data_IF_749183530074
#
_entry.id   IF_749183530074
#
_cell.length_a   1.000
_cell.length_b   1.000
_cell.length_c   1.000
_cell.angle_alpha   90.00
_cell.angle_beta   90.00
_cell.angle_gamma   90.00
#
_symmetry.space_group_name_H-M   'P 1'
#
loop_
_entity.id
_entity.type
_entity.pdbx_description
1 polymer ?
#
# COMPACT_ATOMS: atom_id res chain seq x y z
N UNK A 1 13.50 -35.59 -117.01
CA UNK A 1 14.80 -36.51 -117.96
C UNK A 1 14.58 -36.74 -119.17
N UNK A 2 15.75 -37.12 -120.01
CA UNK A 2 16.01 -37.83 -121.39
C UNK A 2 16.70 -39.18 -120.91
N UNK A 3 16.33 -39.96 -122.29
CA UNK A 3 16.44 -41.28 -121.45
C UNK A 3 18.05 -41.79 -120.70
N UNK A 4 18.98 -40.93 -121.33
CA UNK A 4 20.36 -40.99 -120.99
C UNK A 4 20.85 -40.90 -119.07
N UNK A 5 20.13 -39.60 -119.00
CA UNK A 5 19.66 -39.62 -117.16
C UNK A 5 19.02 -40.56 -116.46
N UNK A 6 17.91 -40.97 -117.25
CA UNK A 6 17.13 -42.37 -116.68
C UNK A 6 17.93 -43.55 -116.44
N UNK A 7 18.90 -43.36 -117.45
CA UNK A 7 20.13 -44.43 -117.12
C UNK A 7 20.49 -44.46 -116.00
N UNK A 8 21.12 -43.39 -115.64
CA UNK A 8 22.42 -42.78 -114.54
C UNK A 8 21.71 -42.93 -113.56
N UNK A 9 20.62 -42.53 -113.01
CA UNK A 9 20.21 -42.52 -111.90
C UNK A 9 19.65 -43.53 -111.75
N UNK A 10 19.37 -45.23 -112.36
CA UNK A 10 19.23 -46.15 -112.36
C UNK A 10 20.14 -47.28 -112.22
N UNK A 11 21.15 -46.85 -112.87
CA UNK A 11 22.24 -47.81 -112.66
C UNK A 11 23.18 -47.28 -111.49
N UNK A 12 23.32 -45.74 -110.94
CA UNK A 12 23.69 -45.24 -109.61
C UNK A 12 22.60 -45.66 -108.23
N UNK A 13 21.58 -46.33 -108.28
CA UNK A 13 20.73 -46.91 -107.66
C UNK A 13 20.85 -48.95 -107.64
N UNK A 14 21.99 -49.23 -108.52
CA UNK A 14 22.05 -50.95 -108.40
C UNK A 14 21.36 -51.17 -109.84
N UNK A 15 20.27 -50.71 -110.54
CA UNK A 15 18.77 -50.86 -111.27
C UNK A 15 19.10 -51.10 -112.45
N UNK A 16 17.80 -52.36 -113.19
CA UNK A 16 18.20 -52.34 -114.19
C UNK A 16 17.43 -51.48 -115.06
N UNK A 17 19.29 -50.80 -116.02
CA UNK A 17 18.43 -49.44 -116.82
C UNK A 17 18.33 -49.79 -118.33
N UNK A 18 17.73 -51.16 -118.78
CA UNK A 18 17.64 -51.22 -119.99
C UNK A 18 15.67 -51.60 -120.23
N UNK A 19 15.71 -50.67 -121.18
CA UNK A 19 13.91 -50.94 -121.26
C UNK A 19 13.81 -49.21 -122.22
N UNK A 20 12.09 -49.28 -122.39
CA UNK A 20 11.72 -48.46 -122.98
C UNK A 20 11.54 -47.13 -122.00
N UNK A 21 11.57 -45.94 -122.69
CA UNK A 21 11.61 -44.51 -121.60
C UNK A 21 10.60 -44.70 -120.57
N UNK A 22 9.81 -45.20 -120.70
CA UNK A 22 8.28 -45.03 -119.66
C UNK A 22 8.68 -46.24 -118.88
N UNK A 23 9.18 -47.59 -118.81
CA UNK A 23 9.76 -48.57 -117.59
C UNK A 23 10.91 -47.79 -116.95
N UNK A 24 11.50 -46.90 -117.56
CA UNK A 24 13.17 -46.58 -116.49
C UNK A 24 12.33 -45.78 -115.78
N UNK A 25 10.92 -44.98 -116.13
CA UNK A 25 10.72 -43.70 -115.27
C UNK A 25 9.41 -44.31 -114.19
N UNK A 26 9.01 -45.51 -114.78
CA UNK A 26 8.31 -46.24 -113.73
C UNK A 26 9.23 -46.94 -112.67
N UNK A 27 10.23 -47.67 -112.95
CA UNK A 27 11.21 -48.06 -111.84
C UNK A 27 11.52 -47.23 -110.92
N UNK A 28 12.09 -45.78 -111.11
CA UNK A 28 12.85 -45.08 -110.82
C UNK A 28 11.58 -44.26 -110.19
N UNK A 29 10.53 -43.85 -110.25
CA UNK A 29 9.53 -43.41 -109.68
C UNK A 29 9.15 -44.02 -108.65
N UNK A 30 8.50 -45.51 -108.55
CA UNK A 30 8.51 -46.80 -107.93
C UNK A 30 9.22 -46.29 -106.45
N UNK A 31 10.96 -46.09 -106.73
CA UNK A 31 11.77 -46.59 -105.49
C UNK A 31 12.33 -45.28 -104.80
N UNK A 32 11.74 -43.95 -105.81
CA UNK A 32 11.59 -42.79 -105.47
C UNK A 32 10.46 -42.64 -103.96
N UNK A 33 9.92 -43.38 -104.75
CA UNK A 33 8.79 -43.44 -103.43
C UNK A 33 8.57 -44.68 -102.27
N UNK A 34 9.41 -45.44 -102.34
CA UNK A 34 10.10 -46.31 -101.49
C UNK A 34 11.19 -45.63 -100.45
N UNK A 35 11.81 -45.10 -101.29
CA UNK A 35 12.88 -44.30 -100.36
C UNK A 35 12.24 -43.09 -99.88
N UNK A 36 11.05 -42.34 -99.99
CA UNK A 36 10.47 -41.59 -99.50
C UNK A 36 9.53 -41.72 -98.44
N UNK A 37 8.54 -43.10 -98.49
CA UNK A 37 7.95 -43.64 -97.44
C UNK A 37 8.48 -44.16 -96.50
N UNK A 38 10.20 -44.28 -96.67
CA UNK A 38 10.72 -45.34 -95.30
C UNK A 38 11.53 -43.99 -94.95
N UNK A 39 12.03 -42.86 -95.23
CA UNK A 39 13.05 -41.36 -94.84
C UNK A 39 11.42 -40.92 -93.60
N UNK A 40 9.78 -41.11 -94.18
CA UNK A 40 8.87 -40.16 -93.03
C UNK A 40 9.00 -41.51 -92.33
N UNK A 41 9.01 -42.83 -92.06
CA UNK A 41 8.57 -43.99 -90.92
C UNK A 41 10.27 -43.46 -89.72
N UNK A 42 11.27 -43.41 -90.67
CA UNK A 42 12.38 -43.36 -89.30
C UNK A 42 12.32 -41.68 -88.88
N UNK A 43 11.83 -40.73 -90.01
CA UNK A 43 11.79 -39.56 -88.78
C UNK A 43 10.83 -39.76 -87.65
N UNK A 44 9.51 -40.15 -88.15
CA UNK A 44 7.77 -40.40 -87.22
C UNK A 44 8.93 -41.38 -86.05
N UNK A 45 9.30 -42.61 -86.01
CA UNK A 45 9.81 -43.39 -84.95
C UNK A 45 11.11 -42.33 -83.81
N UNK A 46 11.78 -41.93 -84.62
CA UNK A 46 13.12 -40.83 -83.82
C UNK A 46 12.01 -39.66 -82.97
N UNK A 47 11.46 -39.14 -83.44
CA UNK A 47 10.67 -37.77 -82.87
C UNK A 47 9.44 -38.52 -81.51
N UNK A 48 8.58 -39.77 -81.50
CA UNK A 48 8.08 -40.55 -80.79
C UNK A 48 9.28 -41.04 -79.57
N UNK A 49 10.28 -41.45 -79.42
CA UNK A 49 11.15 -41.73 -78.88
C UNK A 49 12.34 -40.80 -78.36
N UNK A 50 12.58 -39.36 -78.69
CA UNK A 50 12.71 -38.29 -78.13
C UNK A 50 11.74 -37.82 -76.73
N UNK A 51 10.34 -37.72 -77.64
CA UNK A 51 9.29 -36.80 -76.78
C UNK A 51 8.87 -37.92 -75.40
N UNK A 52 9.00 -39.39 -75.33
CA UNK A 52 8.39 -40.18 -74.40
C UNK A 52 9.95 -40.31 -73.21
N UNK A 53 11.08 -39.87 -73.74
CA UNK A 53 12.02 -39.74 -72.65
C UNK A 53 12.32 -38.62 -71.94
N UNK A 54 12.08 -37.31 -72.36
CA UNK A 54 11.79 -36.09 -72.09
C UNK A 54 10.32 -35.74 -70.97
N UNK A 55 9.52 -36.51 -71.53
CA UNK A 55 8.41 -36.75 -70.60
C UNK A 55 8.75 -37.24 -69.52
N UNK A 56 9.20 -38.60 -69.42
CA UNK A 56 9.85 -39.40 -68.05
C UNK A 56 10.64 -38.81 -67.08
N UNK A 57 11.72 -37.97 -67.66
CA UNK A 57 12.25 -37.24 -67.09
C UNK A 57 11.58 -35.85 -66.35
N UNK A 58 10.63 -35.33 -66.91
CA UNK A 58 9.96 -34.41 -66.24
C UNK A 58 8.98 -34.86 -65.20
N UNK A 59 8.61 -36.36 -65.64
CA UNK A 59 7.85 -36.77 -64.51
C UNK A 59 8.49 -37.09 -63.69
N UNK A 60 9.45 -37.79 -63.22
CA UNK A 60 10.48 -38.11 -62.20
C UNK A 60 11.31 -36.32 -61.70
N UNK A 61 11.42 -35.43 -62.03
CA UNK A 61 11.84 -34.48 -61.61
C UNK A 61 10.63 -33.84 -60.69
N UNK A 62 9.65 -33.63 -61.09
CA UNK A 62 8.43 -33.24 -60.69
C UNK A 62 8.47 -34.12 -59.29
N UNK A 63 8.16 -35.11 -59.14
CA UNK A 63 8.00 -36.11 -58.08
C UNK A 63 9.33 -36.30 -57.05
N UNK A 64 10.25 -35.82 -57.15
CA UNK A 64 11.46 -35.08 -56.48
C UNK A 64 11.16 -34.10 -55.54
N UNK A 65 10.24 -33.53 -56.65
CA UNK A 65 10.23 -31.70 -55.95
C UNK A 65 9.02 -32.02 -55.24
N UNK A 66 7.96 -32.42 -55.64
CA UNK A 66 6.87 -33.18 -54.53
C UNK A 66 7.34 -33.69 -53.54
N UNK A 67 8.10 -34.58 -53.42
CA UNK A 67 9.13 -35.29 -52.30
C UNK A 67 9.17 -34.22 -51.02
N UNK A 68 10.31 -33.45 -52.00
CA UNK A 68 10.82 -32.60 -51.38
C UNK A 68 10.34 -31.66 -50.66
N UNK A 69 8.99 -30.86 -51.44
CA UNK A 69 7.58 -29.85 -50.70
C UNK A 69 7.30 -30.72 -49.28
N UNK A 70 7.15 -31.89 -49.40
CA UNK A 70 6.54 -32.47 -48.49
C UNK A 70 6.78 -32.88 -47.14
N UNK A 71 8.21 -33.17 -47.39
CA UNK A 71 9.56 -33.14 -46.21
C UNK A 71 10.04 -32.13 -45.58
N UNK A 72 9.24 -30.77 -46.61
CA UNK A 72 9.38 -29.08 -45.63
C UNK A 72 8.34 -29.24 -45.12
N UNK A 73 7.06 -29.28 -45.30
CA UNK A 73 6.35 -29.19 -44.63
C UNK A 73 6.26 -30.06 -43.91
N UNK A 74 6.36 -31.26 -43.52
CA UNK A 74 6.54 -32.07 -42.58
C UNK A 74 7.09 -31.55 -41.31
N UNK A 75 8.55 -30.97 -41.69
CA UNK A 75 9.60 -30.51 -40.63
C UNK A 75 9.33 -29.37 -40.24
N UNK A 76 8.46 -28.23 -40.78
CA UNK A 76 7.68 -27.14 -40.39
C UNK A 76 7.14 -27.34 -39.53
N UNK A 77 6.24 -28.67 -39.92
CA UNK A 77 5.02 -28.74 -38.91
C UNK A 77 5.57 -28.98 -37.83
N UNK A 78 6.70 -29.89 -38.03
CA UNK A 78 7.04 -30.99 -36.47
C UNK A 78 7.24 -29.72 -35.86
N UNK A 79 8.27 -28.27 -36.64
CA UNK A 79 8.69 -27.35 -35.49
C UNK A 79 7.58 -26.72 -35.04
N UNK A 80 6.48 -26.46 -35.41
CA UNK A 80 5.03 -25.83 -35.13
C UNK A 80 4.67 -26.18 -34.18
N UNK A 81 4.48 -27.75 -34.01
CA UNK A 81 3.76 -28.48 -32.74
C UNK A 81 4.99 -28.64 -31.88
N UNK A 82 6.26 -28.58 -31.93
CA UNK A 82 7.01 -28.44 -30.93
C UNK A 82 7.32 -27.19 -30.18
N UNK A 83 7.28 -25.69 -30.61
CA UNK A 83 7.17 -24.82 -30.44
C UNK A 83 5.47 -24.65 -29.96
N UNK A 84 4.72 -24.91 -30.45
CA UNK A 84 3.27 -24.85 -29.51
C UNK A 84 3.81 -25.38 -28.09
N UNK A 85 3.82 -27.05 -28.20
CA UNK A 85 4.52 -27.74 -27.41
C UNK A 85 5.24 -26.98 -25.83
N UNK A 86 5.98 -26.40 -26.57
CA UNK A 86 7.23 -25.29 -25.29
C UNK A 86 6.57 -24.02 -25.13
N UNK A 87 5.68 -23.77 -25.68
CA UNK A 87 4.30 -22.72 -25.10
C UNK A 87 3.21 -22.87 -24.20
N UNK A 88 2.71 -24.20 -24.14
CA UNK A 88 2.33 -25.40 -23.75
C UNK A 88 2.56 -25.42 -22.33
N UNK A 89 4.21 -25.85 -22.41
CA UNK A 89 4.48 -26.23 -21.01
C UNK A 89 4.89 -24.91 -20.57
N UNK A 90 5.36 -23.98 -21.28
CA UNK A 90 5.84 -22.68 -20.38
C UNK A 90 4.42 -21.94 -20.10
N UNK A 91 3.38 -22.02 -20.19
CA UNK A 91 2.02 -20.88 -19.71
C UNK A 91 1.73 -22.38 -18.83
N UNK A 92 1.85 -23.87 -19.02
CA UNK A 92 1.96 -24.55 -17.57
C UNK A 92 2.79 -24.65 -16.20
N UNK A 93 3.69 -24.11 -16.48
CA UNK A 93 4.58 -23.52 -15.60
C UNK A 93 4.74 -22.03 -15.01
N UNK A 94 4.18 -21.56 -15.81
CA UNK A 94 3.51 -19.90 -15.61
C UNK A 94 2.27 -19.91 -14.99
N UNK A 95 1.54 -20.97 -14.90
CA UNK A 95 0.32 -21.37 -13.56
C UNK A 95 0.66 -22.17 -12.46
N UNK A 96 1.07 -22.99 -12.75
CA UNK A 96 2.03 -24.27 -11.60
C UNK A 96 2.41 -23.21 -10.23
N UNK A 97 3.89 -22.36 -10.90
CA UNK A 97 4.42 -21.27 -9.86
C UNK A 97 3.88 -20.39 -9.20
N UNK A 98 1.99 -20.08 -10.23
CA UNK A 98 1.26 -19.22 -9.48
C UNK A 98 0.16 -19.63 -8.69
N UNK A 99 -0.21 -20.85 -8.95
CA UNK A 99 -1.17 -21.46 -8.18
C UNK A 99 -0.53 -22.35 -7.16
N UNK A 100 1.13 -23.09 -6.82
CA UNK A 100 0.86 -23.33 -5.81
C UNK A 100 0.24 -23.19 -4.41
N UNK A 101 -0.43 -24.50 -3.78
CA UNK A 101 -0.41 -24.48 -2.53
C UNK A 101 0.27 -24.08 -1.13
N UNK A 102 0.63 -23.12 -0.31
CA UNK A 102 1.57 -23.08 0.65
C UNK A 102 0.92 -24.34 1.66
N UNK A 103 2.32 -25.05 2.81
CA UNK A 103 2.18 -25.82 3.58
C UNK A 103 1.05 -25.42 4.32
N UNK A 104 0.77 -24.34 5.23
CA UNK A 104 -0.07 -24.34 5.94
C UNK A 104 -1.64 -23.44 5.61
N UNK A 105 -2.44 -24.18 6.05
CA UNK A 105 -3.81 -23.91 5.86
C UNK A 105 -4.03 -22.59 5.44
N UNK A 106 -3.63 -21.66 4.79
CA UNK A 106 -4.36 -20.13 4.63
C UNK A 106 -4.96 -19.80 3.17
N UNK A 107 -5.84 -18.90 3.14
CA UNK A 107 -6.56 -18.55 1.76
C UNK A 107 -5.79 -17.67 0.64
N UNK A 108 -5.19 -18.07 -0.22
CA UNK A 108 -4.66 -18.14 -0.99
C UNK A 108 -5.51 -16.99 -2.38
N UNK A 109 -5.34 -15.67 -2.54
CA UNK A 109 -5.69 -15.10 -3.32
C UNK A 109 -5.09 -14.33 -4.60
N UNK A 110 -5.74 -14.66 -5.52
CA UNK A 110 -5.18 -13.95 -6.98
C UNK A 110 -5.87 -13.15 -7.46
N UNK A 111 -6.33 -11.83 -7.29
CA UNK A 111 -6.52 -10.26 -7.93
C UNK A 111 -6.72 -10.34 -9.68
N UNK A 112 -7.55 -10.38 -10.47
CA UNK A 112 -7.82 -10.45 -11.39
C UNK A 112 -6.62 -8.96 -12.54
N UNK A 113 -5.89 -9.65 -13.22
CA UNK A 113 -4.93 -8.82 -14.25
C UNK A 113 -5.44 -8.12 -14.83
N UNK A 114 -6.71 -8.51 -15.68
CA UNK A 114 -7.74 -7.67 -16.13
C UNK A 114 -9.08 -6.61 -15.48
N UNK A 115 -9.26 -7.12 -14.19
CA UNK A 115 -9.97 -6.00 -13.30
C UNK A 115 -9.38 -4.95 -13.19
N UNK A 116 -10.46 -3.77 -13.17
CA UNK A 116 -9.71 -2.15 -12.78
C UNK A 116 -8.20 -2.38 -13.62
N UNK A 117 -8.03 -2.16 -15.33
CA UNK A 117 -6.95 -2.37 -15.56
C UNK A 117 -5.38 -2.75 -14.84
N UNK A 118 -6.33 -4.01 -14.41
CA UNK A 118 -4.49 -4.53 -13.55
C UNK A 118 -4.37 -3.65 -12.05
N UNK A 119 -5.61 -2.97 -11.59
CA UNK A 119 -5.46 -2.05 -10.33
C UNK A 119 -6.62 -2.55 -9.79
N UNK A 120 -7.17 -3.84 -10.21
CA UNK A 120 -7.60 -4.82 -8.95
C UNK A 120 -6.68 -5.67 -7.84
N UNK A 121 -6.79 -5.41 -6.82
CA UNK A 121 -5.72 -5.56 -5.54
C UNK A 121 -6.33 -5.98 -4.57
N UNK A 122 -6.29 -6.88 -3.74
CA UNK A 122 -6.75 -7.19 -2.58
C UNK A 122 -5.87 -7.11 -1.05
N UNK A 123 -6.34 -6.89 -0.34
CA UNK A 123 -5.73 -6.11 0.76
C UNK A 123 -5.78 -7.06 2.25
N UNK A 124 -5.25 -7.43 3.64
CA UNK A 124 -5.72 -7.84 4.60
C UNK A 124 -6.39 -6.86 5.28
N UNK A 125 -7.08 -6.70 6.11
CA UNK A 125 -7.20 -6.13 7.07
C UNK A 125 -7.65 -6.48 8.64
N UNK A 126 -7.40 -6.06 9.62
CA UNK A 126 -8.19 -6.46 10.81
C UNK A 126 -8.98 -5.76 11.05
N UNK A 127 -10.43 -6.84 12.08
CA UNK A 127 -11.08 -6.60 12.66
C UNK A 127 -10.77 -4.91 13.39
N UNK A 128 -10.15 -4.48 14.39
CA UNK A 128 -9.30 -3.43 14.67
C UNK A 128 -9.45 -2.45 13.63
N UNK A 129 -9.24 -2.37 12.21
CA UNK A 129 -8.84 -1.88 11.85
C UNK A 129 -10.28 -1.22 10.73
N UNK A 130 -10.97 -2.14 11.13
CA UNK A 130 -12.60 -2.23 10.11
C UNK A 130 -13.59 -1.37 11.10
N UNK A 131 -13.54 -1.64 12.57
CA UNK A 131 -13.69 -1.11 13.29
C UNK A 131 -13.49 0.75 13.32
N UNK A 132 -12.51 1.40 13.02
CA UNK A 132 -11.74 2.33 13.03
C UNK A 132 -12.04 3.51 12.56
N UNK A 133 -13.43 3.71 12.41
CA UNK A 133 -14.26 4.68 11.75
C UNK A 133 -13.41 6.03 11.25
N UNK A 134 -13.14 5.92 10.10
CA UNK A 134 -11.78 6.82 9.31
C UNK A 134 -12.95 8.16 8.29
N UNK A 135 -12.50 9.77 8.34
CA UNK A 135 -13.37 10.39 7.04
C UNK A 135 -13.49 9.75 5.79
N UNK A 136 -12.08 8.86 5.36
CA UNK A 136 -12.60 8.28 3.89
C UNK A 136 -13.89 7.33 3.99
N UNK A 137 -14.01 6.67 4.95
CA UNK A 137 -15.24 5.33 5.30
C UNK A 137 -16.82 5.97 5.13
N UNK A 138 -16.69 7.47 4.82
CA UNK A 138 -18.15 7.90 4.89
C UNK A 138 -18.62 8.08 3.43
N UNK A 139 -18.39 6.38 2.50
CA UNK A 139 -19.29 6.13 1.17
C UNK A 139 -20.00 4.78 0.77
N UNK A 140 -20.73 5.25 0.62
CA UNK A 140 -21.62 3.95 0.72
C UNK A 140 -21.14 2.20 0.51
N UNK A 141 -19.96 2.54 -0.75
CA UNK A 141 -19.36 1.04 -0.80
C UNK A 141 -18.21 0.79 0.61
N UNK A 142 -18.32 1.58 1.10
CA UNK A 142 -17.66 1.00 2.64
C UNK A 142 -18.54 0.76 3.83
N UNK A 143 -20.27 1.06 3.42
CA UNK A 143 -21.21 1.03 4.54
C UNK A 143 -21.30 -0.71 4.60
N UNK A 144 -21.82 -1.69 3.71
CA UNK A 144 -21.22 -2.70 4.03
C UNK A 144 -20.74 -3.29 4.80
N UNK A 145 -19.43 -3.20 4.59
CA UNK A 145 -18.31 -3.57 5.42
C UNK A 145 -17.85 -3.12 6.50
N UNK A 146 -18.18 -1.70 7.22
CA UNK A 146 -18.37 -1.46 8.13
C UNK A 146 -20.08 -2.52 9.25
N UNK A 147 -20.75 -2.23 8.67
CA UNK A 147 -21.99 -3.32 8.97
C UNK A 147 -21.79 -4.63 9.33
N UNK A 148 -21.41 -4.90 8.53
CA UNK A 148 -20.36 -6.87 8.48
C UNK A 148 -19.57 -6.47 9.97
N UNK A 149 -18.50 -5.32 9.52
CA UNK A 149 -17.85 -5.70 10.62
C UNK A 149 -18.65 -5.26 12.16
N UNK A 150 -19.21 -4.34 12.52
CA UNK A 150 -19.95 -4.77 13.90
C UNK A 150 -21.07 -5.97 14.06
N UNK A 151 -21.41 -5.89 13.50
CA UNK A 151 -22.54 -7.76 13.30
C UNK A 151 -21.67 -8.68 13.70
N UNK A 152 -20.37 -8.95 13.57
CA UNK A 152 -18.89 -9.69 12.77
C UNK A 152 -18.72 -9.56 14.55
N UNK A 153 -18.07 -8.44 15.08
CA UNK A 153 -17.52 -7.66 16.66
C UNK A 153 -18.58 -8.44 17.70
N UNK A 154 -20.04 -7.85 17.36
CA UNK A 154 -21.13 -8.22 18.55
C UNK A 154 -21.37 -9.36 18.27
N UNK A 155 -21.02 -10.61 17.36
CA UNK A 155 -21.43 -11.97 17.59
C UNK A 155 -19.80 -12.49 17.86
N UNK A 156 -18.63 -12.09 18.38
CA UNK A 156 -17.40 -12.54 18.78
C UNK A 156 -17.49 -12.40 20.29
N UNK A 157 -18.41 -11.03 20.28
CA UNK A 157 -18.06 -10.63 21.88
C UNK A 157 -19.10 -11.22 22.74
N UNK A 158 -20.08 -11.48 21.99
CA UNK A 158 -21.16 -12.67 22.37
C UNK A 158 -20.93 -13.82 22.71
N UNK A 159 -20.32 -14.57 21.73
CA UNK A 159 -19.78 -15.70 22.02
C UNK A 159 -18.72 -15.80 23.00
N UNK A 160 -17.77 -14.89 22.85
CA UNK A 160 -16.59 -14.98 23.97
C UNK A 160 -17.27 -15.02 25.57
N UNK A 161 -18.38 -14.18 25.70
CA UNK A 161 -19.11 -13.71 27.29
C UNK A 161 -19.56 -14.87 27.29
N UNK A 162 -20.46 -15.58 26.63
CA UNK A 162 -21.08 -16.84 26.96
C UNK A 162 -19.41 -18.09 27.04
N UNK A 163 -19.00 -17.94 27.08
CA UNK A 163 -17.21 -19.03 27.09
C UNK A 163 -16.82 -18.29 28.37
N UNK A 164 -16.56 -16.85 28.65
CA UNK A 164 -16.17 -16.60 30.12
C UNK A 164 -17.63 -16.54 30.88
N UNK A 165 -18.65 -16.57 30.87
CA UNK A 165 -19.86 -17.35 31.58
C UNK A 165 -20.29 -18.57 32.34
N UNK A 166 -19.91 -18.99 31.11
CA UNK A 166 -19.99 -20.39 31.52
C UNK A 166 -19.13 -21.15 32.13
N UNK A 167 -17.92 -20.65 31.68
CA UNK A 167 -16.78 -20.92 32.75
C UNK A 167 -16.14 -20.28 33.92
N UNK A 168 -17.27 -19.29 34.52
CA UNK A 168 -17.56 -18.78 35.37
C UNK A 168 -18.10 -19.57 36.41
N UNK A 169 -19.46 -20.14 35.65
CA UNK A 169 -20.35 -20.89 36.19
C UNK A 169 -20.40 -22.45 36.51
N UNK A 170 -19.09 -22.86 35.25
CA UNK A 170 -18.71 -24.28 35.86
C UNK A 170 -17.49 -23.83 37.01
N UNK A 171 -16.71 -23.16 37.55
CA UNK A 171 -15.84 -22.69 38.55
C UNK A 171 -16.59 -23.02 39.68
N UNK A 172 -15.27 -24.30 40.57
CA UNK A 172 -15.92 -24.67 41.59
C UNK A 172 -15.94 -23.05 42.78
N UNK A 173 -16.89 -22.98 43.54
CA UNK A 173 -17.23 -21.84 44.30
C UNK A 173 -15.67 -22.21 45.48
N UNK A 174 -15.25 -20.72 45.36
CA UNK A 174 -14.16 -20.62 46.69
C UNK A 174 -14.42 -21.29 48.12
N UNK A 175 -14.09 -21.99 48.90
CA UNK A 175 -14.33 -22.34 50.16
C UNK A 175 -14.95 -21.19 50.80
N UNK A 176 -15.54 -20.53 50.96
CA UNK A 176 -16.58 -19.48 52.07
C UNK A 176 -15.93 -18.85 53.25
N UNK A 177 -14.80 -19.84 53.72
CA UNK A 177 -13.85 -19.29 54.75
C UNK A 177 -12.59 -18.26 54.15
N UNK A 178 -11.83 -18.60 52.76
CA UNK A 178 -11.35 -17.26 52.32
C UNK A 178 -11.75 -15.85 52.14
N UNK A 179 -12.90 -16.40 51.67
CA UNK A 179 -13.67 -14.76 51.08
C UNK A 179 -13.84 -14.16 52.46
N UNK A 180 -13.84 -14.97 53.54
CA UNK A 180 -14.44 -14.22 54.81
C UNK A 180 -13.26 -13.48 55.72
N UNK A 181 -11.62 -14.38 55.53
CA UNK A 181 -11.01 -13.56 55.39
C UNK A 181 -10.30 -12.28 54.64
N UNK A 182 -10.63 -12.43 53.22
CA UNK A 182 -10.06 -11.01 52.40
C UNK A 182 -11.39 -10.34 52.78
N UNK A 183 -12.28 -10.32 53.20
CA UNK A 183 -13.40 -9.08 53.84
C UNK A 183 -12.96 -8.55 55.01
N UNK A 184 -12.38 -9.46 55.97
CA UNK A 184 -11.75 -8.75 57.30
C UNK A 184 -10.39 -8.10 56.66
N UNK A 185 -9.84 -8.44 55.99
CA UNK A 185 -8.17 -7.78 56.24
C UNK A 185 -8.81 -6.53 55.13
N UNK A 186 -9.73 -6.14 54.06
CA UNK A 186 -10.07 -5.07 53.89
C UNK A 186 -10.85 -4.06 54.71
N UNK A 187 -11.38 -4.51 55.42
CA UNK A 187 -12.23 -3.90 56.39
C UNK A 187 -11.45 -2.78 57.33
N UNK A 188 -10.59 -3.47 57.79
CA UNK A 188 -9.44 -3.28 58.66
C UNK A 188 -8.26 -2.27 58.01
N UNK A 189 -7.74 -2.78 56.71
CA UNK A 189 -7.13 -1.33 56.12
C UNK A 189 -8.04 -0.46 55.47
N UNK A 190 -9.57 -0.11 55.38
CA UNK A 190 -10.45 0.83 55.01
C UNK A 190 -10.53 1.83 56.66
N UNK A 191 -10.68 0.93 57.73
CA UNK A 191 -10.02 1.46 58.83
C UNK A 191 -8.76 2.28 59.31
N UNK A 192 -7.72 1.56 59.18
CA UNK A 192 -6.47 2.53 59.62
C UNK A 192 -6.27 3.66 58.00
N UNK A 193 -7.08 3.01 57.27
CA UNK A 193 -6.38 4.42 56.11
C UNK A 193 -7.55 5.71 56.94
N UNK A 194 -8.85 5.50 56.96
CA UNK A 194 -10.03 6.21 57.99
C UNK A 194 -9.22 7.29 59.47
N UNK A 195 -8.89 6.11 60.22
CA UNK A 195 -8.29 6.95 61.44
C UNK A 195 -6.80 7.59 61.06
N UNK A 196 -6.06 7.54 59.87
CA UNK A 196 -4.35 8.04 59.36
C UNK A 196 -5.12 9.27 58.76
N UNK A 197 -6.41 9.52 58.09
CA UNK A 197 -6.41 10.39 56.98
C UNK A 197 -7.17 11.12 58.13
N UNK A 198 -8.26 10.95 59.30
CA UNK A 198 -8.84 11.79 60.99
C UNK A 198 -7.25 12.36 61.58
N UNK A 199 -6.10 11.86 61.36
CA UNK A 199 -5.16 11.93 62.33
C UNK A 199 -4.20 13.38 61.81
N UNK A 200 -4.32 13.06 60.24
CA UNK A 200 -3.70 14.09 59.41
C UNK A 200 -4.33 15.20 59.59
N UNK A 201 -6.12 15.31 59.16
CA UNK A 201 -6.61 16.15 59.51
C UNK A 201 -6.45 16.92 60.47
N UNK A 202 -6.79 16.41 62.06
CA UNK A 202 -6.17 16.58 62.88
C UNK A 202 -4.93 17.90 63.14
N UNK A 203 -3.53 17.37 62.73
CA UNK A 203 -2.45 17.98 62.74
C UNK A 203 -2.51 18.62 61.76
N UNK A 204 -3.47 18.94 60.47
CA UNK A 204 -3.29 19.90 60.28
C UNK A 204 -4.16 21.47 60.48
N UNK A 205 -5.21 20.63 61.45
CA UNK A 205 -5.73 21.71 62.15
C UNK A 205 -5.45 22.61 63.33
N UNK A 206 -4.60 21.71 63.95
CA UNK A 206 -3.78 22.40 65.16
C UNK A 206 -2.21 22.94 64.70
N UNK A 207 -1.97 22.73 63.42
CA UNK A 207 -0.94 23.74 62.70
C UNK A 207 -1.84 24.93 62.42
N UNK A 208 -2.78 24.88 62.10
CA UNK A 208 -3.14 25.99 61.42
C UNK A 208 -3.79 26.89 62.73
N UNK A 209 -3.94 26.01 63.98
CA UNK A 209 -4.50 27.35 65.23
C UNK A 209 -2.64 28.17 65.75
N UNK A 210 -2.05 27.22 65.77
CA UNK A 210 -0.65 27.56 65.84
C UNK A 210 -0.04 28.76 65.02
N UNK A 211 -0.72 28.74 63.51
CA UNK A 211 -0.02 29.64 62.65
C UNK A 211 -0.84 30.82 62.95
N UNK A 212 -2.03 30.75 62.92
CA UNK A 212 -3.17 32.03 63.06
C UNK A 212 -2.73 32.89 64.29
N UNK A 213 -2.27 31.73 65.50
CA UNK A 213 -1.89 32.78 66.74
C UNK A 213 -0.65 33.49 66.28
N UNK A 214 0.16 33.14 65.40
CA UNK A 214 1.74 34.04 65.46
C UNK A 214 1.26 35.08 64.86
N UNK A 215 0.34 35.10 63.51
CA UNK A 215 -0.05 36.21 63.02
C UNK A 215 -0.37 37.19 63.68
N UNK A 216 -1.90 37.21 64.87
CA UNK A 216 -2.06 37.63 66.03
C UNK A 216 -1.45 37.96 67.08
N UNK A 217 0.15 37.45 66.61
CA UNK A 217 0.88 37.99 67.60
C UNK A 217 2.34 39.17 67.07
N UNK A 218 2.55 39.01 66.07
CA UNK A 218 3.25 39.43 65.13
C UNK A 218 2.67 41.38 64.69
N UNK A 219 1.03 41.04 64.08
CA UNK A 219 0.21 42.25 64.34
C UNK A 219 0.12 42.91 65.43
N UNK A 220 0.68 42.54 66.64
CA UNK A 220 0.33 43.31 67.71
C UNK A 220 2.01 43.36 68.16
N UNK A 221 3.25 42.87 68.22
CA UNK A 221 4.34 43.90 68.36
C UNK A 221 4.43 45.17 67.16
N UNK A 222 4.09 44.89 65.79
CA UNK A 222 3.86 46.16 64.96
C UNK A 222 3.41 46.75 65.10
N UNK A 223 1.85 46.90 65.86
CA UNK A 223 1.32 48.38 66.48
C UNK A 223 2.05 48.34 67.95
N UNK A 224 2.44 48.13 68.56
CA UNK A 224 3.25 48.51 69.72
C UNK A 224 4.80 49.40 69.35
N UNK A 225 5.53 48.64 67.85
CA UNK A 225 6.57 49.99 67.35
C UNK A 225 5.71 50.92 66.87
N UNK A 226 4.66 51.08 66.11
CA UNK A 226 4.08 52.29 65.71
C UNK A 226 4.23 53.31 66.48
N UNK A 227 3.00 53.20 67.52
CA UNK A 227 2.75 53.73 68.79
C UNK A 227 4.36 54.29 69.45
N UNK A 228 5.12 53.44 69.88
CA UNK A 228 6.38 54.18 70.01
C UNK A 228 7.49 55.15 69.32
N UNK A 229 6.61 55.13 68.05
CA UNK A 229 6.99 56.20 66.75
C UNK A 229 6.31 57.17 66.90
N UNK A 230 5.36 57.08 66.95
CA UNK A 230 4.40 58.41 67.03
C UNK A 230 4.50 59.17 68.58
N UNK A 231 4.82 58.35 69.79
CA UNK A 231 5.71 59.21 70.88
C UNK A 231 6.69 59.85 71.05
N UNK A 232 8.19 59.59 69.78
CA UNK A 232 8.86 59.95 69.93
C UNK A 232 9.29 60.98 68.59
N UNK A 233 8.16 61.39 67.84
CA UNK A 233 7.66 62.99 67.02
C UNK A 233 7.12 63.76 67.98
N UNK A 234 5.72 62.83 68.51
CA UNK A 234 4.92 64.02 69.37
C UNK A 234 5.93 65.04 70.60
N UNK A 235 7.00 64.32 71.08
CA UNK A 235 7.69 64.82 72.06
C UNK A 235 8.78 65.77 71.08
N UNK A 236 9.57 65.29 69.93
CA UNK A 236 10.31 65.90 69.64
C UNK A 236 9.67 67.44 69.01
N UNK A 237 8.57 67.55 67.88
CA UNK A 237 8.05 68.69 67.79
C UNK A 237 7.85 69.37 69.24
N UNK A 238 7.21 69.02 70.18
CA UNK A 238 7.37 69.99 71.63
C UNK A 238 8.77 69.72 72.18
N UNK A 239 9.81 69.60 71.85
CA UNK A 239 11.00 70.58 72.17
C UNK A 239 11.56 71.75 71.01
N UNK A 240 11.16 71.11 70.20
CA UNK A 240 10.87 72.69 69.18
C UNK A 240 10.57 73.65 69.12
N UNK A 241 9.24 73.01 69.31
CA UNK A 241 7.91 74.18 69.80
C UNK A 241 8.43 74.75 71.18
N UNK A 242 9.35 74.39 72.01
CA UNK A 242 9.57 75.03 73.34
C UNK A 242 10.78 75.64 72.95
N UNK A 243 11.95 75.70 72.30
CA UNK A 243 12.67 76.34 71.77
C UNK A 243 12.75 77.48 71.04
N UNK A 244 11.72 77.44 70.62
CA UNK A 244 10.77 78.66 69.41
C UNK A 244 10.39 79.94 70.66
N UNK A 245 10.26 79.02 72.20
CA UNK A 245 8.92 80.10 72.64
C UNK A 245 10.45 81.01 73.98
N UNK A 246 11.71 80.26 74.17
CA UNK A 246 12.82 81.16 74.76
C UNK A 246 13.11 82.16 74.14
N UNK A 247 13.32 81.27 72.59
CA UNK A 247 14.35 82.78 72.14
C UNK A 247 12.98 83.77 71.82
N UNK A 248 11.87 83.76 72.15
CA UNK A 248 10.95 84.83 72.20
C UNK A 248 10.76 85.54 73.32
N UNK A 249 10.88 84.76 74.19
CA UNK A 249 10.47 85.13 75.96
C UNK A 249 12.11 86.26 75.73
N UNK A 250 13.24 86.08 75.58
CA UNK A 250 14.20 86.71 75.45
C UNK A 250 13.89 88.08 74.71
N UNK A 251 13.37 88.11 73.43
CA UNK A 251 12.67 88.97 72.63
C UNK A 251 11.92 90.26 73.69
N UNK A 252 11.13 89.56 74.27
CA UNK A 252 10.18 90.62 74.96
C UNK A 252 10.34 91.07 76.49
N UNK A 253 11.13 90.37 77.01
CA UNK A 253 12.07 90.71 78.07
C UNK A 253 12.85 91.92 78.03
N UNK A 254 13.41 92.26 77.09
CA UNK A 254 14.49 92.92 76.51
C UNK A 254 13.29 95.11 76.64
N UNK A 255 11.90 94.73 75.90
CA UNK A 255 11.00 95.96 76.32
C UNK A 255 10.48 95.83 77.69
N UNK A 256 10.24 95.15 78.13
CA UNK A 256 9.37 95.25 78.72
C UNK A 256 9.81 96.01 80.35
N UNK A 257 11.24 96.18 80.61
CA UNK A 257 11.42 97.07 81.61
C UNK A 257 11.47 98.44 81.45
N UNK A 258 10.55 99.15 80.44
CA UNK A 258 9.86 100.02 80.67
C UNK A 258 8.46 100.33 80.76
N UNK A 259 7.95 99.47 81.49
CA UNK A 259 6.47 99.91 81.86
C UNK A 259 6.05 99.80 83.54
N UNK A 260 6.01 100.50 84.23
CA UNK A 260 4.86 101.37 84.94
C UNK A 260 4.41 99.95 86.38
N UNK A 261 3.38 101.03 87.63
CA UNK A 261 2.72 99.98 88.22
C UNK A 261 1.63 101.11 88.43
N UNK A 262 0.55 101.00 89.24
CA UNK A 262 -0.14 99.63 90.06
C UNK A 262 -1.79 100.36 90.84
N UNK A 263 -2.43 99.83 91.01
CA UNK A 263 -3.52 100.11 92.06
C UNK A 263 -4.19 98.72 93.17
N UNK A 264 -5.05 99.17 93.54
CA UNK A 264 -5.81 97.94 94.67
C UNK A 264 -6.86 98.69 95.51
N UNK A 265 -7.73 98.52 96.23
CA UNK A 265 -8.85 96.97 96.29
C UNK A 265 -9.90 97.56 97.20
N UNK A 266 -11.05 96.40 97.22
CA UNK A 266 -11.29 95.11 96.70
C UNK A 266 -13.01 94.96 97.58
N UNK A 267 -13.76 94.06 97.39
CA UNK A 267 -15.06 93.60 98.29
C UNK A 267 -15.32 92.16 98.43
N UNK A 268 -16.38 91.67 99.09
CA UNK A 268 -16.43 89.81 99.21
C UNK A 268 -17.67 89.64 99.50
N UNK A 269 -18.64 88.27 99.56
CA UNK A 269 -19.37 87.85 99.94
C UNK A 269 -20.91 88.03 100.27
N UNK A 270 -21.84 87.24 100.93
CA UNK A 270 -22.03 86.25 100.51
C UNK A 270 -23.30 85.35 99.47
#
# INVERSE_FOLDING_TARGET
>A
MKVVELRAELDARMLNSKGLKSQLIARLTKILKNEQEKEESEKAANAESTETDEAKKQEEEEKKKEEERKKKEEEERKKEEEEKKKAEERERNLLEKRYTLPDQPMIVVHPSRTAKSGKFDCTTMSLSVLLDYRQEDNKEHSFEVSLFAELFNEMLMRDFAFRIYRALCECPEKPAKEEKKEKEEKKDKDKDKKDKEKKEEKEEKEKKEEKDKKEDEEEREEKMEEDKQTEKKEKKEKEEAKEEKEEKKEEEEEDEVRGSQGESESGKEV
#
